data_IF_468068978060
#
_entry.id   IF_468068978060
#
_cell.length_a   1.000
_cell.length_b   1.000
_cell.length_c   1.000
_cell.angle_alpha   90.00
_cell.angle_beta   90.00
_cell.angle_gamma   90.00
#
_symmetry.space_group_name_H-M   'P 1'
#
loop_
_entity.id
_entity.type
_entity.pdbx_description
1 polymer ?
#
# COMPACT_ATOMS: atom_id res chain seq x y z
N UNK A 1 38.43 -28.71 7.64
CA UNK A 1 38.52 -27.42 7.16
C UNK A 1 36.95 -26.99 7.49
N UNK A 2 37.13 -25.40 8.18
CA UNK A 2 35.66 -24.84 8.48
C UNK A 2 36.20 -23.72 9.70
N UNK A 3 36.50 -22.68 9.57
CA UNK A 3 36.84 -21.71 10.78
C UNK A 3 35.46 -20.53 10.35
N UNK A 4 34.61 -20.63 11.18
CA UNK A 4 33.60 -19.96 11.25
C UNK A 4 34.03 -18.11 11.91
N UNK A 5 34.34 -17.16 10.72
CA UNK A 5 34.47 -15.22 11.18
C UNK A 5 33.32 -14.70 11.97
N UNK A 6 32.90 -15.05 13.04
CA UNK A 6 32.50 -13.79 13.54
C UNK A 6 32.30 -12.61 13.26
N UNK A 7 31.62 -11.56 12.25
CA UNK A 7 31.47 -10.44 12.21
C UNK A 7 30.92 -9.51 13.25
N UNK A 8 31.73 -8.32 13.48
CA UNK A 8 31.35 -7.29 14.60
C UNK A 8 30.88 -6.13 14.29
N UNK A 9 29.74 -5.65 14.10
CA UNK A 9 28.88 -4.62 13.49
C UNK A 9 28.91 -3.47 14.74
N UNK A 10 29.85 -2.03 14.18
CA UNK A 10 29.88 -1.30 14.82
C UNK A 10 29.06 0.33 14.78
N UNK A 11 28.06 0.21 15.19
CA UNK A 11 27.01 1.86 15.02
C UNK A 11 27.71 3.15 15.24
N UNK A 12 27.48 4.19 14.85
CA UNK A 12 27.93 5.19 14.19
C UNK A 12 26.48 5.97 14.23
N UNK A 13 26.26 7.23 15.07
CA UNK A 13 25.53 8.35 14.73
C UNK A 13 26.48 9.41 14.72
N UNK A 14 25.59 10.23 13.99
CA UNK A 14 26.93 11.63 13.75
C UNK A 14 26.03 12.48 14.51
N UNK A 15 26.97 13.44 15.56
CA UNK A 15 26.98 14.74 16.59
C UNK A 15 26.40 16.31 15.53
N UNK A 16 25.89 17.25 15.97
CA UNK A 16 25.74 18.18 15.88
C UNK A 16 27.10 19.32 15.94
N UNK A 17 27.35 20.16 14.68
CA UNK A 17 28.36 21.10 14.91
C UNK A 17 27.51 22.19 14.26
N UNK A 18 27.44 23.65 15.46
CA UNK A 18 27.50 24.89 14.33
C UNK A 18 28.82 25.20 14.18
N UNK A 19 28.86 26.46 12.98
CA UNK A 19 29.55 27.68 14.15
C UNK A 19 28.91 28.72 13.53
N UNK A 20 29.29 30.33 14.22
CA UNK A 20 28.46 31.23 13.68
C UNK A 20 29.72 32.21 13.05
N UNK A 21 29.19 33.33 12.50
CA UNK A 21 29.20 34.73 12.50
C UNK A 21 30.55 35.47 11.34
N UNK A 22 29.76 35.95 10.50
CA UNK A 22 30.72 37.10 9.82
C UNK A 22 30.27 38.23 8.87
N UNK A 23 29.94 39.36 9.28
CA UNK A 23 29.60 40.55 8.76
C UNK A 23 30.63 40.80 7.99
N UNK A 24 30.75 41.22 6.74
CA UNK A 24 30.67 42.59 6.06
C UNK A 24 29.83 43.22 5.09
N UNK A 25 29.06 44.21 4.88
CA UNK A 25 28.48 45.11 3.96
C UNK A 25 29.35 45.55 2.83
N UNK A 26 28.66 45.51 1.81
CA UNK A 26 28.91 46.40 0.07
C UNK A 26 27.36 45.74 -0.77
N UNK A 27 27.58 47.20 -1.14
CA UNK A 27 26.39 47.66 -2.06
C UNK A 27 27.13 48.19 -3.49
N UNK A 28 26.50 48.59 -4.55
CA UNK A 28 26.08 48.00 -5.23
C UNK A 28 26.66 47.37 -7.11
N UNK A 29 26.41 46.41 -7.31
CA UNK A 29 26.10 46.24 -8.67
C UNK A 29 25.42 45.53 -9.40
N UNK A 30 24.16 45.54 -10.50
CA UNK A 30 23.57 45.01 -11.72
C UNK A 30 24.75 44.85 -12.78
N UNK A 31 24.95 43.02 -13.14
CA UNK A 31 24.04 43.04 -14.53
C UNK A 31 23.30 41.14 -14.47
N UNK A 32 22.22 41.11 -15.02
CA UNK A 32 21.55 40.34 -15.54
C UNK A 32 21.42 39.01 -15.23
N UNK A 33 20.50 38.35 -14.61
CA UNK A 33 20.68 37.37 -13.97
C UNK A 33 19.70 36.50 -14.87
N UNK A 34 20.46 35.25 -15.93
CA UNK A 34 19.81 34.30 -16.60
C UNK A 34 18.57 33.36 -15.69
N UNK A 35 17.33 34.15 -16.37
CA UNK A 35 16.38 33.28 -15.99
C UNK A 35 16.79 31.75 -15.54
N UNK A 36 16.27 31.39 -14.00
CA UNK A 36 16.00 30.25 -13.69
C UNK A 36 15.39 29.34 -15.02
N UNK A 37 15.86 27.70 -15.60
CA UNK A 37 14.47 27.01 -16.50
C UNK A 37 13.51 26.46 -15.48
N UNK A 38 12.74 26.83 -15.50
CA UNK A 38 11.18 25.98 -15.06
C UNK A 38 11.35 24.92 -14.68
N UNK A 39 10.73 24.10 -13.65
CA UNK A 39 10.66 23.08 -13.33
C UNK A 39 10.05 22.06 -14.21
N UNK A 40 10.67 21.36 -14.81
CA UNK A 40 9.93 20.22 -16.32
C UNK A 40 8.60 19.85 -15.01
N UNK A 41 7.42 19.90 -15.79
CA UNK A 41 6.53 18.74 -15.20
C UNK A 41 6.88 17.57 -15.04
N UNK A 42 6.87 17.21 -13.39
CA UNK A 42 7.21 15.71 -13.38
C UNK A 42 6.10 14.83 -13.81
N UNK A 43 6.53 14.62 -15.05
CA UNK A 43 5.62 13.47 -15.74
C UNK A 43 5.25 12.42 -14.42
N UNK A 44 3.69 12.24 -14.43
CA UNK A 44 2.84 11.35 -13.68
C UNK A 44 3.25 10.09 -14.63
N UNK A 45 4.37 9.01 -13.79
CA UNK A 45 4.02 7.74 -14.93
C UNK A 45 2.64 7.13 -14.97
N UNK A 46 1.74 7.38 -15.77
CA UNK A 46 0.46 7.27 -15.71
C UNK A 46 0.77 5.42 -15.38
N UNK A 47 -0.12 5.28 -13.75
CA UNK A 47 -0.05 3.57 -13.70
C UNK A 47 -1.00 3.12 -14.83
N UNK A 48 -0.54 2.35 -15.89
CA UNK A 48 -1.43 1.45 -16.54
C UNK A 48 -2.51 0.31 -15.68
N UNK A 49 -3.68 0.38 -15.81
CA UNK A 49 -4.39 0.00 -15.46
C UNK A 49 -4.71 -1.75 -15.18
N UNK A 50 -4.86 -2.30 -14.11
CA UNK A 50 -4.19 -3.44 -13.82
C UNK A 50 -4.85 -4.32 -14.92
N UNK A 51 -5.07 -5.31 -14.88
CA UNK A 51 -5.56 -6.60 -15.73
C UNK A 51 -6.05 -7.61 -14.88
N UNK A 52 -7.23 -7.18 -14.90
CA UNK A 52 -8.16 -8.36 -13.96
C UNK A 52 -8.50 -9.68 -15.17
N UNK A 53 -8.37 -10.83 -14.51
CA UNK A 53 -8.54 -11.85 -15.14
C UNK A 53 -9.64 -13.04 -14.98
N UNK A 54 -10.86 -11.47 -14.63
CA UNK A 54 -11.97 -11.95 -14.44
C UNK A 54 -13.08 -10.84 -15.22
N UNK A 55 -14.44 -11.60 -16.03
CA UNK A 55 -15.62 -10.85 -16.04
C UNK A 55 -16.12 -10.43 -15.07
N UNK A 56 -16.60 -8.92 -14.80
CA UNK A 56 -18.11 -8.78 -13.74
C UNK A 56 -18.97 -10.00 -14.09
N UNK A 57 -19.32 -10.77 -14.78
CA UNK A 57 -20.54 -11.86 -14.90
C UNK A 57 -20.24 -13.61 -14.67
N UNK A 58 -18.79 -13.33 -14.28
CA UNK A 58 -17.78 -14.81 -14.28
C UNK A 58 -18.68 -15.17 -12.79
N UNK A 59 -18.82 -16.55 -12.57
CA UNK A 59 -18.96 -17.16 -11.02
C UNK A 59 -17.93 -17.42 -10.47
N UNK A 60 -17.26 -16.77 -9.70
CA UNK A 60 -16.31 -16.88 -8.85
C UNK A 60 -16.08 -17.90 -7.19
N UNK A 61 -15.39 -18.41 -7.24
CA UNK A 61 -15.20 -19.60 -5.65
C UNK A 61 -13.89 -18.63 -5.22
N UNK A 62 -14.08 -18.57 -4.29
CA UNK A 62 -12.64 -17.73 -3.22
C UNK A 62 -12.77 -18.84 -2.31
N UNK A 63 -11.38 -19.61 -2.19
CA UNK A 63 -11.29 -20.33 -1.20
C UNK A 63 -9.67 -19.95 -0.40
N UNK A 64 -10.11 -20.03 0.96
CA UNK A 64 -9.46 -19.79 2.11
C UNK A 64 -9.10 -18.44 2.21
N UNK A 65 -10.59 -17.65 2.07
CA UNK A 65 -10.49 -16.05 2.54
C UNK A 65 -10.16 -15.79 3.88
N UNK A 66 -8.97 -15.24 4.54
CA UNK A 66 -8.73 -14.86 5.78
C UNK A 66 -9.93 -13.83 6.87
N UNK A 67 -9.85 -12.56 5.87
CA UNK A 67 -10.70 -11.46 6.73
C UNK A 67 -12.16 -10.85 5.37
N UNK A 68 -12.06 -11.91 3.87
CA UNK A 68 -12.65 -11.08 3.33
C UNK A 68 -12.30 -10.45 2.22
N UNK A 69 -11.39 -9.65 2.42
CA UNK A 69 -11.09 -8.31 1.97
C UNK A 69 -10.89 -8.40 0.44
N UNK A 70 -10.27 -9.34 -0.18
CA UNK A 70 -9.84 -9.76 -1.66
C UNK A 70 -11.47 -9.65 -2.10
N UNK A 71 -12.35 -10.33 -1.36
CA UNK A 71 -13.89 -10.78 -1.50
C UNK A 71 -14.69 -9.20 -2.43
N UNK A 72 -14.17 -8.62 -1.23
CA UNK A 72 -14.83 -7.40 -0.87
C UNK A 72 -14.23 -6.39 -2.32
N UNK A 73 -12.69 -6.27 -2.55
CA UNK A 73 -12.01 -5.48 -3.65
C UNK A 73 -12.47 -6.10 -4.80
N UNK A 74 -13.20 -7.42 -5.12
CA UNK A 74 -13.74 -7.73 -6.39
C UNK A 74 -14.91 -7.09 -6.51
N UNK A 75 -15.77 -7.28 -5.46
CA UNK A 75 -17.24 -6.45 -5.65
C UNK A 75 -17.02 -5.00 -5.56
N UNK A 76 -16.44 -4.36 -5.27
CA UNK A 76 -15.68 -2.83 -5.29
C UNK A 76 -15.54 -2.37 -6.25
N UNK A 77 -14.59 -3.01 -6.68
CA UNK A 77 -13.90 -2.38 -7.90
C UNK A 77 -13.66 -2.92 -9.13
N UNK A 78 -14.09 -4.15 -9.08
CA UNK A 78 -14.63 -5.46 -10.24
C UNK A 78 -15.82 -5.25 -10.91
N UNK A 79 -16.69 -5.02 -9.97
CA UNK A 79 -18.10 -5.20 -10.35
C UNK A 79 -18.49 -6.94 -10.42
N UNK A 80 -16.93 -8.08 -9.97
CA UNK A 80 -17.51 -9.05 -9.60
C UNK A 80 -19.02 -9.17 -8.82
N UNK A 81 -20.09 -10.05 -9.66
CA UNK A 81 -21.29 -9.73 -8.49
C UNK A 81 -21.41 -10.81 -7.94
N UNK A 82 -20.81 -12.41 -8.54
CA UNK A 82 -21.27 -13.66 -8.30
C UNK A 82 -20.08 -14.16 -7.56
N UNK A 83 -20.00 -13.68 -6.60
CA UNK A 83 -18.99 -14.56 -5.84
C UNK A 83 -19.34 -15.70 -4.76
N UNK A 84 -18.69 -16.74 -4.41
CA UNK A 84 -18.69 -17.95 -3.55
C UNK A 84 -17.60 -17.43 -2.47
N UNK A 85 -17.79 -16.55 -1.10
CA UNK A 85 -16.51 -16.84 -0.49
C UNK A 85 -16.39 -17.58 0.75
N UNK A 86 -15.02 -18.47 0.28
CA UNK A 86 -15.17 -19.63 2.08
C UNK A 86 -14.06 -18.89 2.63
N UNK A 87 -13.98 -19.37 3.99
CA UNK A 87 -13.23 -19.34 4.86
C UNK A 87 -13.26 -20.92 5.72
N UNK A 88 -11.93 -21.36 6.39
CA UNK A 88 -11.58 -21.94 7.49
C UNK A 88 -11.77 -22.20 8.71
N UNK A 89 -12.44 -20.49 9.08
CA UNK A 89 -12.55 -21.27 10.65
C UNK A 89 -13.96 -20.31 10.35
N UNK A 90 -14.37 -21.08 11.61
CA UNK A 90 -15.63 -20.95 11.99
C UNK A 90 -15.84 -19.10 12.08
N UNK A 91 -16.59 -18.79 12.00
CA UNK A 91 -17.11 -17.32 12.21
C UNK A 91 -16.94 -16.54 13.42
N UNK A 92 -16.63 -17.27 14.64
CA UNK A 92 -16.92 -16.59 15.68
C UNK A 92 -15.04 -16.51 16.06
N UNK A 93 -14.04 -17.71 15.31
CA UNK A 93 -12.91 -17.68 15.35
C UNK A 93 -11.99 -16.96 14.63
N UNK A 94 -12.70 -16.50 12.85
CA UNK A 94 -12.32 -15.53 12.14
C UNK A 94 -12.43 -14.23 12.61
N UNK A 95 -13.77 -13.94 13.28
CA UNK A 95 -13.91 -12.52 13.84
C UNK A 95 -12.92 -11.79 14.65
N UNK A 96 -12.68 -12.97 15.65
CA UNK A 96 -11.82 -12.83 16.77
C UNK A 96 -10.88 -12.34 16.37
N UNK A 97 -9.97 -12.72 14.93
CA UNK A 97 -8.49 -12.86 14.73
C UNK A 97 -8.46 -11.60 13.78
N UNK A 98 -9.70 -11.66 13.03
CA UNK A 98 -9.62 -9.93 12.06
C UNK A 98 -11.47 -9.79 12.46
N UNK A 99 -10.80 -8.80 13.47
CA UNK A 99 -12.46 -7.94 13.70
C UNK A 99 -13.02 -6.87 12.54
N UNK A 100 -12.47 -6.53 11.66
CA UNK A 100 -12.54 -5.58 10.66
C UNK A 100 -13.22 -7.15 9.18
N UNK A 101 -12.75 -8.05 9.31
CA UNK A 101 -13.86 -8.78 8.30
C UNK A 101 -15.63 -8.86 8.09
N UNK A 102 -15.94 -8.53 9.76
CA UNK A 102 -17.52 -8.04 10.09
C UNK A 102 -17.96 -7.24 8.97
N UNK A 103 -17.19 -6.13 8.88
CA UNK A 103 -17.47 -5.27 7.72
C UNK A 103 -17.52 -5.44 5.99
N UNK A 104 -16.41 -6.24 6.04
CA UNK A 104 -16.23 -7.06 4.64
C UNK A 104 -17.62 -8.27 4.34
N UNK A 105 -17.93 -8.74 5.54
CA UNK A 105 -18.82 -9.65 5.56
C UNK A 105 -20.42 -9.36 4.70
N UNK A 106 -20.40 -8.08 5.87
CA UNK A 106 -22.09 -7.35 5.76
C UNK A 106 -22.03 -7.11 4.32
N UNK A 107 -21.22 -6.26 4.08
CA UNK A 107 -21.15 -5.85 2.81
C UNK A 107 -21.30 -6.97 1.45
N UNK A 108 -20.67 -8.04 1.59
CA UNK A 108 -20.75 -9.10 0.59
C UNK A 108 -22.40 -9.49 0.52
N UNK A 109 -22.77 -9.81 1.91
CA UNK A 109 -24.26 -10.51 2.35
C UNK A 109 -25.45 -9.05 1.53
N UNK A 110 -25.24 -7.91 2.00
CA UNK A 110 -26.03 -7.21 1.20
C UNK A 110 -26.18 -7.29 -0.04
N UNK A 111 -24.87 -7.47 -0.81
CA UNK A 111 -24.72 -7.03 -2.03
C UNK A 111 -24.94 -8.66 -2.59
N UNK A 112 -25.97 -8.92 -2.01
CA UNK A 112 -26.30 -11.28 -1.63
C UNK A 112 -25.16 -11.81 -2.45
N UNK A 113 -24.22 -11.19 -2.41
CA UNK A 113 -23.19 -12.93 -2.14
C UNK A 113 -22.82 -13.47 -1.17
N UNK A 114 -22.50 -14.84 -1.14
CA UNK A 114 -22.30 -16.02 -0.59
C UNK A 114 -21.08 -15.70 -0.02
N UNK A 115 -21.14 -16.24 1.78
CA UNK A 115 -20.15 -16.82 2.77
C UNK A 115 -20.67 -17.69 2.97
N UNK A 116 -19.47 -18.84 2.77
CA UNK A 116 -19.33 -19.50 3.81
C UNK A 116 -18.23 -19.70 5.16
N UNK A 117 -18.55 -20.59 6.39
CA UNK A 117 -17.95 -20.94 7.06
C UNK A 117 -17.48 -22.38 7.24
N UNK A 118 -16.21 -22.78 7.67
CA UNK A 118 -16.13 -24.28 7.79
C UNK A 118 -15.44 -24.08 9.38
#
# INVERSE_FOLDING_TARGET
>A
MGKSKRRKLEEKRPKHSKPAYGSKLKKPVKPTRPSKPASKPQQTKACAAPTIPFDPSDRILLVGEGDFSFAYSLLTHHACTSLLATAFDSEAALLQKYPQARAHVDHLLADGQTVLYG
#
